data_IF_497129602715
#
_entry.id   IF_497129602715
#
_cell.length_a   1.000
_cell.length_b   1.000
_cell.length_c   1.000
_cell.angle_alpha   90.00
_cell.angle_beta   90.00
_cell.angle_gamma   90.00
#
_symmetry.space_group_name_H-M   'P 1'
#
loop_
_entity.id
_entity.type
_entity.pdbx_description
1 polymer ?
#
# COMPACT_ATOMS: atom_id res chain seq x y z
N UNK A 1 12.65 53.89 12.33
CA UNK A 1 14.20 52.98 12.45
C UNK A 1 13.14 51.81 12.22
N UNK A 2 13.52 50.52 11.99
CA UNK A 2 12.46 49.11 12.10
C UNK A 2 13.39 48.27 12.74
N UNK A 3 12.81 47.28 13.12
CA UNK A 3 13.69 45.88 13.99
C UNK A 3 12.43 44.68 14.27
N UNK A 4 12.28 44.61 13.33
CA UNK A 4 11.12 43.33 13.06
C UNK A 4 11.74 42.13 12.30
N UNK A 5 12.32 41.22 12.76
CA UNK A 5 13.00 40.18 12.40
C UNK A 5 12.37 39.05 12.98
N UNK A 6 11.39 38.09 13.19
CA UNK A 6 11.04 36.75 13.35
C UNK A 6 10.53 36.28 12.61
N UNK A 7 11.23 34.97 12.08
CA UNK A 7 11.44 33.95 11.62
C UNK A 7 10.16 33.53 10.41
N UNK A 8 10.58 33.14 9.21
CA UNK A 8 9.46 33.00 8.30
C UNK A 8 9.57 31.02 8.59
N UNK A 9 9.20 30.96 9.47
CA UNK A 9 8.78 29.25 9.79
C UNK A 9 7.37 28.98 8.64
N UNK A 10 7.89 28.33 7.48
CA UNK A 10 6.81 27.99 6.56
C UNK A 10 5.98 26.84 6.98
N UNK A 11 4.52 27.45 7.30
CA UNK A 11 3.52 26.60 7.91
C UNK A 11 2.54 26.14 6.84
N UNK A 12 2.86 24.62 6.86
CA UNK A 12 2.29 24.08 5.69
C UNK A 12 1.13 23.29 6.33
N UNK A 13 0.32 24.39 5.21
CA UNK A 13 -1.25 24.36 5.57
C UNK A 13 -2.16 23.38 5.23
N UNK A 14 -2.19 21.98 5.91
CA UNK A 14 -3.24 21.18 5.21
C UNK A 14 -5.09 21.93 5.75
N UNK A 15 -5.76 21.74 4.51
CA UNK A 15 -6.88 21.79 4.54
C UNK A 15 -7.91 20.74 5.60
N UNK A 16 -8.54 21.52 6.60
CA UNK A 16 -9.59 20.57 7.37
C UNK A 16 -10.32 19.59 6.95
N UNK A 17 -10.06 18.77 5.94
CA UNK A 17 -10.51 17.38 4.94
C UNK A 17 -10.52 16.58 6.10
N UNK A 18 -11.30 15.30 6.05
CA UNK A 18 -11.30 13.78 6.15
C UNK A 18 -10.24 12.73 5.29
N UNK A 19 -9.30 12.46 5.74
CA UNK A 19 -9.01 11.54 4.44
C UNK A 19 -9.53 9.63 4.80
N UNK A 20 -10.08 9.09 3.84
CA UNK A 20 -10.46 8.22 3.79
C UNK A 20 -9.76 6.56 4.26
N UNK A 21 -9.65 5.69 4.60
CA UNK A 21 -9.11 4.47 4.95
C UNK A 21 -7.64 4.45 4.98
N UNK A 22 -6.95 5.33 6.10
CA UNK A 22 -6.11 4.85 6.89
C UNK A 22 -5.71 3.54 7.76
N UNK A 23 -5.02 3.07 7.84
CA UNK A 23 -4.66 1.86 9.36
C UNK A 23 -3.73 2.89 9.96
N UNK A 24 -5.05 3.28 11.00
CA UNK A 24 -4.73 4.21 12.06
C UNK A 24 -5.96 4.05 13.38
N UNK A 25 -6.83 3.08 13.03
CA UNK A 25 -7.90 3.19 14.22
C UNK A 25 -7.19 2.55 15.54
N UNK A 26 -6.47 1.87 15.66
CA UNK A 26 -6.03 0.81 16.65
C UNK A 26 -4.95 2.25 17.71
N UNK A 27 -5.31 2.24 18.78
CA UNK A 27 -5.14 3.68 19.18
C UNK A 27 -3.62 3.12 20.10
N UNK A 28 -3.31 1.81 19.99
CA UNK A 28 -2.09 1.21 20.90
C UNK A 28 -0.87 1.41 20.41
N UNK A 29 -0.93 1.34 18.56
CA UNK A 29 0.03 1.27 18.15
C UNK A 29 0.65 2.45 17.62
N UNK A 30 2.02 2.80 17.64
CA UNK A 30 3.03 4.14 17.36
C UNK A 30 2.87 4.04 15.67
N UNK A 31 2.65 5.23 15.08
CA UNK A 31 2.37 5.17 13.73
C UNK A 31 3.05 6.09 12.96
N UNK A 32 3.69 6.24 12.08
CA UNK A 32 4.21 6.92 11.32
C UNK A 32 3.56 6.91 9.69
N UNK A 33 2.82 7.98 8.96
CA UNK A 33 2.31 7.86 7.94
C UNK A 33 2.91 9.03 6.69
N UNK A 34 2.53 8.40 5.54
CA UNK A 34 2.39 9.23 4.12
C UNK A 34 1.51 10.15 4.04
N UNK A 35 1.79 11.48 3.94
CA UNK A 35 0.29 12.42 3.92
C UNK A 35 0.42 13.04 2.76
N UNK A 36 -0.51 12.42 1.90
CA UNK A 36 -0.31 13.44 0.58
C UNK A 36 -1.29 14.78 0.42
N UNK A 37 -0.44 16.04 0.04
CA UNK A 37 -1.25 17.23 0.63
C UNK A 37 -1.04 18.12 -0.61
N UNK A 38 -1.95 19.13 -0.76
CA UNK A 38 -1.07 20.42 -1.65
C UNK A 38 -0.27 20.97 -0.76
N UNK A 39 0.90 21.13 -1.41
CA UNK A 39 1.83 22.31 -0.55
C UNK A 39 2.03 24.04 -1.36
N UNK A 40 1.12 24.57 -0.05
CA UNK A 40 1.30 25.91 -0.62
C UNK A 40 2.52 26.88 0.04
N UNK A 41 3.28 27.54 -0.42
CA UNK A 41 4.53 28.72 -0.17
C UNK A 41 4.27 30.05 -0.48
N UNK A 42 4.17 30.92 0.08
CA UNK A 42 4.00 32.36 -0.21
C UNK A 42 2.67 32.93 -1.16
N UNK A 43 1.94 32.19 -0.70
CA UNK A 43 0.72 31.55 -1.19
C UNK A 43 0.74 31.27 -3.02
N UNK A 44 1.86 30.66 -3.03
CA UNK A 44 1.56 29.84 -4.32
C UNK A 44 1.33 28.41 -4.45
N UNK A 45 0.48 27.76 -4.86
CA UNK A 45 0.53 26.45 -5.09
C UNK A 45 1.34 25.48 -5.77
N UNK A 46 2.21 25.08 -4.94
CA UNK A 46 3.60 23.60 -5.99
C UNK A 46 2.71 22.37 -5.95
N UNK A 47 1.73 22.52 -5.61
CA UNK A 47 1.20 20.61 -6.18
C UNK A 47 0.63 19.87 -4.91
N UNK A 48 0.72 18.21 -5.38
CA UNK A 48 0.00 18.17 -4.31
C UNK A 48 1.83 16.99 -4.06
N UNK A 49 1.69 17.14 -2.59
CA UNK A 49 3.58 16.40 -2.46
C UNK A 49 3.22 15.44 -0.84
N UNK A 50 3.49 14.05 -1.18
CA UNK A 50 4.00 13.78 -0.14
C UNK A 50 4.92 13.85 1.19
N UNK A 51 4.11 13.96 1.98
CA UNK A 51 5.03 14.58 3.61
C UNK A 51 4.64 13.53 4.36
N UNK A 52 5.93 13.12 4.86
CA UNK A 52 6.17 12.17 6.30
C UNK A 52 5.36 13.06 7.28
N UNK A 53 4.51 12.19 8.14
CA UNK A 53 4.53 12.82 9.32
C UNK A 53 4.00 11.64 10.22
N UNK A 54 4.47 11.63 11.68
CA UNK A 54 4.08 10.76 12.68
C UNK A 54 2.50 11.20 13.28
N UNK A 55 1.99 10.47 12.75
CA UNK A 55 0.80 10.43 13.29
C UNK A 55 0.13 10.09 14.84
N UNK A 56 0.52 8.80 15.53
CA UNK A 56 0.66 8.17 16.84
C UNK A 56 2.12 8.14 17.38
N UNK A 57 2.23 8.14 18.80
CA UNK A 57 3.47 7.82 19.56
C UNK A 57 3.16 6.99 20.68
N UNK A 58 3.81 6.69 21.56
CA UNK A 58 3.51 6.21 22.67
C UNK A 58 2.60 7.09 23.64
N UNK A 59 2.83 8.18 23.41
CA UNK A 59 1.89 9.65 24.25
C UNK A 59 0.75 9.73 23.91
N UNK A 60 0.36 9.04 22.09
CA UNK A 60 -1.15 8.84 21.81
C UNK A 60 -1.16 10.03 20.41
N UNK A 61 -2.07 10.25 19.73
CA UNK A 61 -2.29 10.88 18.63
C UNK A 61 -1.59 12.34 18.77
N UNK A 62 -1.02 12.58 17.59
CA UNK A 62 -0.37 14.34 17.52
C UNK A 62 -1.45 14.68 17.40
N UNK A 63 -1.06 15.94 18.15
CA UNK A 63 -1.88 17.27 18.15
C UNK A 63 -2.38 17.65 17.12
N UNK A 64 -3.81 18.08 17.00
CA UNK A 64 -4.06 18.55 15.83
C UNK A 64 -4.80 17.45 15.03
N UNK A 65 -4.45 15.91 14.85
CA UNK A 65 -5.25 15.12 14.59
C UNK A 65 -6.53 14.58 15.18
N UNK A 66 -7.45 13.92 14.24
CA UNK A 66 -8.60 13.56 15.19
C UNK A 66 -8.72 12.23 13.89
N UNK A 67 -8.84 11.19 14.39
CA UNK A 67 -9.27 9.63 14.27
C UNK A 67 -11.26 9.17 14.64
N UNK A 68 -11.41 8.69 13.48
CA UNK A 68 -13.07 7.50 13.61
C UNK A 68 -12.51 6.59 12.96
N UNK A 69 -12.48 5.83 13.79
CA UNK A 69 -12.57 4.20 13.13
C UNK A 69 -13.98 3.93 12.43
N UNK A 70 -13.81 3.02 11.27
CA UNK A 70 -14.50 2.77 10.54
C UNK A 70 -15.40 1.56 11.12
N UNK A 71 -16.56 1.04 10.65
CA UNK A 71 -16.97 -0.24 11.21
C UNK A 71 -16.19 -1.57 10.66
N UNK A 72 -16.20 -2.79 11.05
CA UNK A 72 -15.50 -3.61 10.64
C UNK A 72 -16.17 -4.47 9.54
N UNK A 73 -15.15 -4.66 8.58
CA UNK A 73 -15.86 -5.24 6.91
C UNK A 73 -15.79 -6.84 7.00
N UNK A 74 -15.78 -7.07 7.68
CA UNK A 74 -15.73 -8.50 7.82
C UNK A 74 -14.68 -9.15 6.89
N UNK A 75 -13.96 -9.03 5.89
CA UNK A 75 -12.99 -9.24 4.48
C UNK A 75 -11.57 -8.84 5.13
N UNK A 76 -11.47 -7.37 5.67
CA UNK A 76 -10.09 -7.51 5.55
C UNK A 76 -9.45 -7.01 6.99
N UNK A 77 -8.49 -7.83 7.77
CA UNK A 77 -8.16 -7.46 9.34
C UNK A 77 -7.21 -5.51 9.37
N UNK A 78 -7.76 -4.89 8.39
CA UNK A 78 -7.02 -3.87 8.51
C UNK A 78 -8.06 -2.35 9.22
N UNK A 79 -7.50 -2.07 10.28
CA UNK A 79 -8.09 -1.23 11.65
C UNK A 79 -8.26 0.12 10.82
N UNK A 80 -9.31 0.38 9.62
CA UNK A 80 -9.56 1.30 9.01
C UNK A 80 -10.12 2.75 9.81
N UNK A 81 -9.51 3.91 9.28
CA UNK A 81 -10.29 4.91 9.96
C UNK A 81 -10.32 5.83 9.17
N UNK A 82 -11.53 7.46 9.53
CA UNK A 82 -11.20 8.49 8.78
C UNK A 82 -10.08 8.82 9.54
N UNK A 83 -9.13 10.08 8.97
CA UNK A 83 -8.30 11.09 10.45
C UNK A 83 -8.81 12.52 9.45
N UNK A 84 -8.72 13.28 10.17
CA UNK A 84 -9.01 14.95 10.03
C UNK A 84 -7.52 15.35 10.38
N UNK A 85 -7.11 16.20 9.45
CA UNK A 85 -5.75 17.63 10.13
C UNK A 85 -6.18 18.45 10.45
N UNK A 86 -5.57 19.02 11.68
CA UNK A 86 -6.04 20.83 11.89
C UNK A 86 -4.68 21.15 12.37
N UNK A 87 -4.04 22.12 12.07
CA UNK A 87 -2.94 22.88 11.76
C UNK A 87 -1.54 21.97 12.33
N UNK A 88 -1.70 21.16 12.09
CA UNK A 88 -0.16 20.27 12.09
C UNK A 88 0.47 20.37 11.39
N UNK A 89 1.49 20.50 12.35
CA UNK A 89 3.21 20.80 12.46
C UNK A 89 3.72 19.91 11.39
N UNK A 90 4.59 19.96 10.46
CA UNK A 90 5.35 19.23 9.59
C UNK A 90 6.71 19.60 9.37
N UNK A 91 7.97 19.11 9.71
CA UNK A 91 9.05 19.49 9.57
C UNK A 91 9.47 19.40 8.10
N UNK A 92 10.18 20.78 7.51
CA UNK A 92 10.99 21.05 6.29
C UNK A 92 11.12 19.58 5.63
N UNK A 93 12.28 18.85 6.35
CA UNK A 93 12.61 17.50 6.11
C UNK A 93 11.75 16.51 6.00
N UNK A 94 10.51 16.77 6.49
CA UNK A 94 9.40 15.76 6.33
C UNK A 94 9.12 15.60 4.54
N UNK A 95 9.59 16.89 4.10
CA UNK A 95 8.93 16.17 2.66
C UNK A 95 9.69 15.31 1.60
N UNK A 96 8.97 14.26 1.31
CA UNK A 96 9.58 13.26 0.46
C UNK A 96 9.52 13.18 -1.00
N UNK A 97 10.24 14.22 -1.24
CA UNK A 97 10.70 14.82 -2.40
C UNK A 97 11.43 14.21 -3.15
N UNK A 98 12.34 13.31 -2.54
CA UNK A 98 13.54 12.36 -3.16
C UNK A 98 14.76 13.79 -3.81
N UNK A 99 15.14 13.40 -5.06
CA UNK A 99 15.98 13.95 -5.80
C UNK A 99 15.46 14.98 -6.47
N UNK A 100 14.09 15.58 -6.58
CA UNK A 100 13.24 16.09 -7.47
C UNK A 100 12.33 17.40 -6.70
N UNK A 101 12.66 17.03 -5.66
CA UNK A 101 11.75 18.31 -4.80
C UNK A 101 12.43 18.50 -3.43
N UNK A 102 12.70 19.37 -3.10
CA UNK A 102 13.63 19.35 -1.88
C UNK A 102 13.11 21.18 -1.59
N UNK A 103 12.46 20.97 0.06
CA UNK A 103 12.70 22.05 1.04
C UNK A 103 14.10 22.92 1.23
N UNK A 104 13.97 24.44 0.84
CA UNK A 104 15.55 25.25 1.24
C UNK A 104 14.58 26.09 1.89
N UNK A 105 15.77 26.90 2.71
CA UNK A 105 15.60 28.22 3.15
C UNK A 105 14.28 29.19 2.90
N UNK A 106 14.34 29.58 1.71
CA UNK A 106 13.26 30.52 0.63
C UNK A 106 12.34 30.00 0.14
N UNK A 107 12.05 28.38 -0.04
CA UNK A 107 11.00 27.52 -0.36
C UNK A 107 11.28 26.53 -1.07
N UNK A 108 10.62 25.94 -2.05
CA UNK A 108 11.08 24.15 -2.38
C UNK A 108 11.34 24.38 -3.56
N UNK A 109 12.72 24.04 -3.68
CA UNK A 109 13.22 23.74 -5.17
C UNK A 109 12.59 22.34 -5.82
N UNK A 110 12.10 22.61 -6.60
CA UNK A 110 11.94 21.19 -7.79
C UNK A 110 12.72 20.92 -9.05
N UNK A 111 12.92 19.69 -9.76
CA UNK A 111 13.38 20.00 -11.20
C UNK A 111 12.10 18.97 -11.95
N UNK A 112 10.91 19.42 -11.60
CA UNK A 112 9.91 18.94 -12.30
C UNK A 112 8.78 20.08 -12.31
N UNK A 113 7.95 20.15 -13.35
CA UNK A 113 6.97 21.14 -13.29
C UNK A 113 5.86 21.01 -12.76
N UNK A 114 5.33 22.16 -12.01
CA UNK A 114 4.06 21.84 -10.96
C UNK A 114 2.72 20.73 -11.37
N UNK A 115 1.96 20.59 -12.47
CA UNK A 115 1.56 19.54 -13.41
C UNK A 115 1.78 18.24 -12.98
N UNK A 116 3.14 17.84 -13.35
CA UNK A 116 3.72 16.60 -13.18
C UNK A 116 4.34 16.14 -11.79
N UNK A 117 4.31 16.66 -10.95
CA UNK A 117 4.41 15.96 -9.55
C UNK A 117 4.14 15.28 -9.18
N UNK A 118 2.70 15.19 -8.88
CA UNK A 118 1.96 14.43 -8.22
C UNK A 118 1.77 13.24 -8.71
N UNK A 119 2.26 13.03 -10.08
CA UNK A 119 1.98 11.59 -10.74
C UNK A 119 3.77 11.54 -10.66
N UNK A 120 4.54 12.12 -10.79
CA UNK A 120 5.72 12.03 -9.72
C UNK A 120 6.10 10.90 -8.75
N UNK A 121 5.17 12.04 -7.78
CA UNK A 121 5.13 11.08 -6.62
C UNK A 121 4.41 10.00 -6.17
N UNK A 122 3.41 9.80 -6.91
CA UNK A 122 2.64 8.38 -7.13
C UNK A 122 3.02 7.05 -7.92
N UNK A 123 4.16 7.31 -8.57
CA UNK A 123 5.02 6.70 -9.56
C UNK A 123 5.26 5.39 -9.18
N UNK A 124 5.78 5.35 -7.63
CA UNK A 124 5.85 3.81 -6.98
C UNK A 124 4.81 2.86 -6.95
N UNK A 125 3.76 3.97 -6.72
CA UNK A 125 1.95 2.75 -6.97
C UNK A 125 1.95 2.21 -8.18
N UNK A 126 2.82 2.13 -8.96
CA UNK A 126 2.82 1.61 -9.69
C UNK A 126 3.43 0.20 -9.74
N UNK A 127 4.50 -0.28 -9.28
CA UNK A 127 4.81 -1.39 -8.78
C UNK A 127 3.70 -2.36 -8.08
N UNK A 128 3.22 -1.40 -6.66
CA UNK A 128 2.39 -1.89 -5.74
C UNK A 128 1.05 -2.50 -7.05
N UNK A 129 0.46 -1.77 -7.98
CA UNK A 129 -0.55 -2.67 -8.57
C UNK A 129 -0.55 -3.96 -9.23
N UNK A 130 0.99 -3.98 -9.90
CA UNK A 130 1.18 -5.45 -10.23
C UNK A 130 1.53 -6.36 -9.10
N UNK A 131 2.25 -6.06 -8.12
CA UNK A 131 2.44 -7.02 -7.21
C UNK A 131 1.08 -7.57 -6.28
N UNK A 132 -0.35 -6.63 -6.42
CA UNK A 132 -1.60 -7.17 -6.41
C UNK A 132 -2.46 -7.82 -7.09
N UNK A 133 -1.82 -7.94 -8.83
CA UNK A 133 -1.96 -8.87 -9.72
C UNK A 133 -1.02 -10.64 -9.43
N UNK A 134 -0.45 -10.10 -8.60
CA UNK A 134 0.74 -11.11 -8.35
C UNK A 134 0.06 -12.22 -7.22
N UNK A 135 -0.44 -11.46 -5.99
CA UNK A 135 -1.28 -11.99 -5.47
C UNK A 135 -2.07 -12.61 -5.58
N UNK A 136 -2.92 -12.15 -6.53
CA UNK A 136 -4.21 -12.50 -7.15
C UNK A 136 -4.32 -13.59 -7.67
N UNK A 137 -2.89 -14.22 -8.52
CA UNK A 137 -2.67 -15.34 -9.31
C UNK A 137 -2.40 -16.21 -8.25
N UNK A 138 -1.68 -15.67 -6.95
CA UNK A 138 -0.80 -16.55 -5.90
C UNK A 138 -2.29 -17.26 -4.92
N UNK A 139 -2.93 -16.45 -5.30
CA UNK A 139 -4.52 -16.63 -4.18
C UNK A 139 -5.47 -17.82 -5.08
N UNK A 140 -4.89 -17.51 -6.48
CA UNK A 140 -5.68 -18.36 -7.52
C UNK A 140 -5.25 -19.93 -7.86
N UNK A 141 -4.40 -19.82 -7.42
CA UNK A 141 -3.16 -21.40 -7.15
C UNK A 141 -3.69 -21.76 -6.11
N UNK A 142 -3.85 -21.23 -5.25
CA UNK A 142 -4.03 -21.93 -3.83
C UNK A 142 -5.54 -22.51 -4.10
N UNK A 143 -6.52 -21.32 -4.57
CA UNK A 143 -8.07 -21.75 -4.45
C UNK A 143 -8.41 -23.03 -5.60
N UNK A 144 -7.31 -23.04 -6.89
CA UNK A 144 -7.49 -24.88 -7.77
C UNK A 144 -6.86 -25.47 -6.90
N UNK A 145 -5.59 -25.39 -6.58
CA UNK A 145 -5.28 -26.55 -5.54
C UNK A 145 -5.92 -26.76 -4.15
N UNK A 146 -6.46 -26.51 -3.86
CA UNK A 146 -7.91 -26.99 -3.05
C UNK A 146 -9.21 -27.40 -3.67
N UNK A 147 -9.35 -26.63 -4.91
CA UNK A 147 -10.74 -27.26 -5.63
C UNK A 147 -10.95 -28.85 -6.14
N UNK A 148 -9.07 -28.78 -6.68
CA UNK A 148 -8.97 -30.37 -7.37
C UNK A 148 -8.78 -31.05 -6.65
N UNK A 149 -8.11 -30.89 -5.26
CA UNK A 149 -7.92 -31.91 -4.36
C UNK A 149 -9.11 -32.44 -4.01
N UNK A 150 -10.07 -31.16 -3.55
CA UNK A 150 -11.49 -31.71 -2.91
C UNK A 150 -12.38 -32.87 -4.20
N UNK A 151 -12.46 -31.81 -5.67
CA UNK A 151 -12.94 -32.49 -6.72
C UNK A 151 -12.67 -33.94 -7.02
N UNK A 152 -11.59 -34.84 -6.47
CA UNK A 152 -10.93 -35.39 -6.87
C UNK A 152 -11.40 -36.42 -5.40
N UNK A 153 -12.00 -36.15 -4.65
CA UNK A 153 -12.43 -36.74 -3.21
C UNK A 153 -13.58 -37.27 -3.47
N UNK A 154 -14.87 -35.86 -3.60
CA UNK A 154 -15.99 -35.66 -3.71
C UNK A 154 -17.01 -36.63 -4.37
N UNK A 155 -17.89 -37.24 -4.32
CA UNK A 155 -18.56 -37.98 -4.96
C UNK A 155 -20.06 -37.19 -5.09
N UNK A 156 -20.58 -36.51 -5.78
CA UNK A 156 -22.15 -36.02 -5.14
C UNK A 156 -22.69 -37.04 -6.11
N UNK A 157 -23.90 -37.31 -5.35
CA UNK A 157 -24.66 -38.46 -5.16
C UNK A 157 -23.83 -40.10 -5.24
N UNK A 158 -23.05 -40.38 -5.19
CA UNK A 158 -22.43 -41.73 -4.75
C UNK A 158 -21.03 -42.07 -5.60
N UNK A 159 -22.20 -41.76 -6.93
CA UNK A 159 -21.36 -42.31 -8.22
C UNK A 159 -20.32 -41.94 -8.86
N UNK A 160 -20.45 -40.70 -9.28
CA UNK A 160 -19.06 -39.83 -10.09
C UNK A 160 -18.48 -38.94 -9.38
N UNK A 161 -17.50 -39.09 -9.51
CA UNK A 161 -16.48 -37.97 -8.94
C UNK A 161 -16.78 -36.65 -9.41
N UNK A 162 -16.88 -35.38 -8.88
CA UNK A 162 -16.95 -34.61 -9.02
C UNK A 162 -15.89 -33.91 -10.39
N UNK A 163 -14.54 -34.37 -10.32
CA UNK A 163 -13.76 -34.50 -11.07
C UNK A 163 -13.76 -34.86 -12.49
N UNK A 164 -15.01 -35.61 -12.34
CA UNK A 164 -15.24 -36.51 -13.88
C UNK A 164 -16.64 -35.74 -14.34
N UNK A 165 -16.91 -34.98 -13.74
CA UNK A 165 -18.34 -34.02 -14.09
C UNK A 165 -17.53 -33.49 -15.34
N UNK A 166 -18.30 -33.75 -16.65
CA UNK A 166 -17.94 -33.00 -17.79
C UNK A 166 -17.55 -31.25 -17.44
N UNK A 167 -19.22 -30.88 -16.94
CA UNK A 167 -18.81 -28.94 -16.19
C UNK A 167 -17.79 -28.54 -15.10
N UNK A 168 -17.80 -29.60 -14.40
CA UNK A 168 -16.30 -29.28 -13.71
C UNK A 168 -15.43 -29.47 -14.11
N UNK A 169 -14.83 -30.36 -14.94
CA UNK A 169 -13.45 -30.29 -15.75
C UNK A 169 -13.05 -29.05 -16.39
N UNK A 170 -14.24 -28.94 -17.27
CA UNK A 170 -14.23 -27.97 -18.17
C UNK A 170 -13.91 -26.23 -17.31
N UNK A 171 -14.45 -26.44 -15.76
CA UNK A 171 -13.69 -24.56 -15.59
C UNK A 171 -12.88 -25.01 -14.91
N UNK A 172 -12.31 -26.20 -14.14
CA UNK A 172 -11.09 -26.63 -13.92
C UNK A 172 -9.82 -25.89 -14.80
N UNK A 173 -10.30 -26.67 -15.89
CA UNK A 173 -8.80 -26.52 -17.00
C UNK A 173 -8.81 -24.69 -17.20
N UNK A 174 -10.04 -24.50 -17.92
CA UNK A 174 -10.21 -23.04 -18.10
C UNK A 174 -9.58 -22.18 -16.84
N UNK A 175 -9.77 -22.82 -15.74
CA UNK A 175 -9.42 -21.64 -14.54
C UNK A 175 -7.74 -21.96 -14.65
N UNK A 176 -7.76 -23.48 -14.61
CA UNK A 176 -5.52 -23.60 -14.59
C UNK A 176 -5.25 -22.89 -15.76
N UNK A 177 -5.75 -22.91 -16.64
CA UNK A 177 -4.82 -22.17 -17.84
C UNK A 177 -4.73 -20.90 -17.96
N UNK A 178 -5.79 -20.00 -17.39
CA UNK A 178 -6.01 -18.64 -16.64
C UNK A 178 -4.74 -18.68 -15.92
N UNK A 179 -4.40 -19.50 -14.62
CA UNK A 179 -3.93 -19.00 -13.48
C UNK A 179 -2.70 -19.30 -13.63
N UNK A 180 -2.23 -20.48 -15.03
CA UNK A 180 -0.79 -20.39 -15.35
C UNK A 180 -0.06 -19.45 -16.38
N UNK A 181 -1.37 -18.89 -17.46
CA UNK A 181 -0.68 -17.98 -18.04
C UNK A 181 -0.33 -15.99 -17.13
N UNK A 182 -1.05 -16.04 -16.13
CA UNK A 182 -1.00 -15.23 -15.17
C UNK A 182 0.56 -15.43 -14.65
N UNK A 183 0.11 -16.42 -14.16
CA UNK A 183 1.67 -16.65 -13.20
C UNK A 183 2.84 -16.53 -14.14
N UNK A 184 3.28 -17.18 -14.92
CA UNK A 184 4.24 -16.99 -16.20
C UNK A 184 4.04 -15.54 -16.23
N UNK A 185 3.08 -14.69 -16.65
CA UNK A 185 3.12 -12.90 -16.97
C UNK A 185 4.18 -12.36 -15.77
N UNK A 186 3.81 -12.67 -14.49
CA UNK A 186 4.22 -12.47 -13.14
C UNK A 186 5.80 -12.40 -13.22
N UNK A 187 6.11 -14.23 -13.34
CA UNK A 187 7.50 -14.36 -13.51
C UNK A 187 8.68 -13.82 -14.49
N UNK A 188 8.14 -13.65 -15.47
CA UNK A 188 8.56 -12.73 -16.87
C UNK A 188 9.17 -11.95 -15.85
N UNK A 189 7.63 -10.64 -15.50
CA UNK A 189 8.53 -9.55 -14.91
C UNK A 189 9.51 -9.81 -13.90
N UNK A 190 9.71 -10.88 -13.00
CA UNK A 190 10.26 -10.71 -11.88
C UNK A 190 11.81 -10.96 -12.24
N UNK A 191 11.88 -11.60 -13.28
CA UNK A 191 13.10 -11.50 -13.96
C UNK A 191 14.06 -10.22 -14.65
N UNK A 192 12.68 -9.62 -15.19
CA UNK A 192 13.51 -8.17 -16.11
C UNK A 192 13.76 -7.42 -14.75
N UNK A 193 12.88 -7.49 -13.79
CA UNK A 193 13.20 -6.39 -12.35
C UNK A 193 14.10 -6.27 -11.63
N UNK A 194 14.92 -7.48 -11.52
CA UNK A 194 16.31 -7.92 -10.83
C UNK A 194 16.62 -9.03 -11.31
N UNK A 195 17.78 -9.17 -12.52
CA UNK A 195 18.47 -10.12 -13.00
C UNK A 195 19.17 -11.39 -12.31
N UNK A 196 19.43 -10.62 -11.16
CA UNK A 196 20.41 -11.05 -9.77
C UNK A 196 19.96 -12.15 -9.14
N UNK A 197 18.29 -11.96 -8.88
CA UNK A 197 17.87 -12.66 -7.82
C UNK A 197 16.81 -13.69 -8.48
N UNK A 198 17.39 -14.59 -9.20
CA UNK A 198 16.18 -15.69 -9.51
C UNK A 198 16.19 -16.65 -8.84
N UNK A 199 16.96 -16.67 -7.90
CA UNK A 199 17.33 -17.97 -7.34
C UNK A 199 16.49 -17.61 -5.71
N UNK A 200 15.67 -16.41 -6.08
CA UNK A 200 14.90 -16.80 -4.05
C UNK A 200 13.38 -16.54 -4.69
N UNK A 201 12.79 -17.34 -4.95
CA UNK A 201 11.47 -17.42 -5.08
C UNK A 201 11.70 -17.78 -3.11
N UNK A 202 10.51 -16.69 -1.92
CA UNK A 202 10.48 -17.42 -0.66
C UNK A 202 9.98 -19.09 -0.97
N UNK A 203 10.92 -19.85 -0.91
CA UNK A 203 10.48 -21.26 -1.12
C UNK A 203 10.26 -21.11 0.89
N UNK A 204 8.48 -21.18 1.01
CA UNK A 204 8.00 -21.14 2.01
C UNK A 204 8.34 -22.57 2.61
N UNK A 205 9.69 -23.24 3.00
CA UNK A 205 9.89 -24.30 3.66
C UNK A 205 9.20 -23.96 5.27
N UNK A 206 8.19 -24.53 5.54
CA UNK A 206 7.80 -24.94 6.78
C UNK A 206 8.73 -25.92 7.08
N UNK A 207 9.81 -25.35 7.76
CA UNK A 207 10.67 -26.37 8.57
C UNK A 207 10.18 -26.94 9.41
N UNK A 208 9.16 -27.82 9.46
CA UNK A 208 8.60 -28.53 11.07
C UNK A 208 9.66 -28.84 11.90
N UNK A 209 10.37 -28.27 13.02
CA UNK A 209 11.03 -28.73 14.06
C UNK A 209 10.46 -29.62 14.59
N UNK A 210 10.31 -31.09 14.47
CA UNK A 210 10.66 -31.77 15.33
C UNK A 210 11.90 -32.42 15.88
N UNK A 211 12.06 -32.32 16.98
CA UNK A 211 13.34 -33.08 17.56
C UNK A 211 12.49 -32.82 19.11
N UNK A 212 12.28 -33.83 19.97
CA UNK A 212 12.54 -34.77 20.89
C UNK A 212 14.01 -34.46 21.15
N UNK A 213 14.12 -34.16 22.38
CA UNK A 213 15.31 -34.03 23.24
C UNK A 213 14.30 -33.97 24.69
#
# INVERSE_FOLDING_TARGET
MPGVDAGHTGSLAIRPDWKFMPNIADPTTPKIGVVTARLIIGGSDEGVLPLLLRLRTDQGLTPGLRVAALPDKGWAPMNHALIRFDKVFVPAEGLLGGTWAVMGAHGMASTVPVRARFHRAITTLGQGRLDLAGTSAAGARAGLAVTINYARQRRPGGRTLMAERGTVSRDLVSALAATYATSVLGWIRGIRASPRRVCCWPRWQWRRSVGSG
#
